data_IF_452098589163
#
_entry.id   IF_452098589163
#
_cell.length_a   1.000
_cell.length_b   1.000
_cell.length_c   1.000
_cell.angle_alpha   90.00
_cell.angle_beta   90.00
_cell.angle_gamma   90.00
#
_symmetry.space_group_name_H-M   'P 1'
#
loop_
_entity.id
_entity.type
_entity.pdbx_description
1 polymer ?
#
# COMPACT_ATOMS: atom_id res chain seq x y z
N UNK A 1 6.52 -9.62 -14.98
CA UNK A 1 5.77 -11.06 -15.45
C UNK A 1 4.30 -10.94 -14.91
N UNK A 2 3.45 -10.28 -15.61
CA UNK A 2 2.13 -9.83 -15.09
C UNK A 2 1.37 -11.17 -15.35
N UNK A 3 1.09 -12.33 -14.06
CA UNK A 3 0.41 -13.38 -14.25
C UNK A 3 -0.40 -13.18 -13.03
N UNK A 4 -1.70 -13.07 -13.39
CA UNK A 4 -2.75 -13.26 -12.40
C UNK A 4 -3.99 -12.35 -12.23
N UNK A 5 -4.81 -11.85 -13.87
CA UNK A 5 -5.38 -10.83 -13.66
C UNK A 5 -6.97 -11.32 -13.99
N UNK A 6 -7.24 -12.37 -13.78
CA UNK A 6 -8.38 -12.81 -14.00
C UNK A 6 -8.59 -14.43 -12.89
N UNK A 7 -8.52 -13.79 -11.46
CA UNK A 7 -8.62 -15.57 -10.94
C UNK A 7 -9.60 -15.09 -9.70
N UNK A 8 -10.90 -14.40 -10.19
CA UNK A 8 -12.09 -14.14 -8.89
C UNK A 8 -12.09 -15.20 -8.60
N UNK A 9 -12.49 -15.78 -7.32
CA UNK A 9 -13.10 -16.61 -7.03
C UNK A 9 -14.95 -16.34 -6.50
N UNK A 10 -15.41 -17.45 -6.26
CA UNK A 10 -16.85 -17.50 -6.34
C UNK A 10 -16.81 -16.66 -4.85
N UNK A 11 -15.79 -16.66 -3.98
CA UNK A 11 -16.31 -15.70 -2.60
C UNK A 11 -16.16 -14.36 -2.87
N UNK A 12 -15.52 -13.90 -3.41
CA UNK A 12 -15.44 -12.51 -4.36
C UNK A 12 -16.92 -11.73 -4.94
N UNK A 13 -17.33 -12.92 -5.42
CA UNK A 13 -18.60 -12.40 -6.38
C UNK A 13 -19.58 -12.37 -5.73
N UNK A 14 -19.90 -13.39 -4.08
CA UNK A 14 -20.77 -13.27 -3.16
C UNK A 14 -20.29 -11.92 -2.14
N UNK A 15 -19.26 -11.30 -2.02
CA UNK A 15 -18.40 -10.13 -1.10
C UNK A 15 -18.91 -9.40 -2.03
N UNK A 16 -19.09 -9.08 -3.15
CA UNK A 16 -19.51 -8.07 -4.34
C UNK A 16 -21.33 -7.85 -3.94
N UNK A 17 -21.65 -9.08 -4.29
CA UNK A 17 -23.02 -8.87 -4.53
C UNK A 17 -23.88 -8.45 -3.04
N UNK A 18 -22.99 -9.17 -1.68
CA UNK A 18 -23.77 -8.55 -0.65
C UNK A 18 -23.45 -7.29 -0.14
N UNK A 19 -22.33 -6.37 -0.73
CA UNK A 19 -21.52 -4.71 -0.50
C UNK A 19 -22.90 -4.45 -1.30
N UNK A 20 -23.11 -4.92 -2.68
CA UNK A 20 -23.59 -3.91 -3.63
C UNK A 20 -25.67 -3.60 -2.65
N UNK A 21 -25.83 -4.98 -2.52
CA UNK A 21 -27.51 -4.97 -1.31
C UNK A 21 -27.35 -4.22 -0.24
N UNK A 22 -26.12 -4.50 0.25
CA UNK A 22 -26.06 -3.95 1.63
C UNK A 22 -26.16 -1.98 1.26
N UNK A 23 -25.47 -1.79 0.45
CA UNK A 23 -25.07 -0.19 -0.36
C UNK A 23 -27.05 -0.08 -0.65
N UNK A 24 -27.37 -0.50 -1.20
CA UNK A 24 -28.83 -0.31 -1.50
C UNK A 24 -30.22 -0.28 -0.37
N UNK A 25 -29.45 -1.41 0.46
CA UNK A 25 -30.52 -0.90 1.55
C UNK A 25 -30.36 0.40 2.51
N UNK A 26 -28.72 0.39 2.63
CA UNK A 26 -28.29 2.26 2.89
C UNK A 26 -28.93 3.07 2.27
N UNK A 27 -29.09 3.45 0.74
CA UNK A 27 -29.67 4.14 0.24
C UNK A 27 -31.41 4.12 0.55
N UNK A 28 -31.90 3.10 0.58
CA UNK A 28 -33.22 2.75 0.31
C UNK A 28 -33.83 3.53 1.96
N UNK A 29 -32.60 3.43 3.19
CA UNK A 29 -33.24 3.83 4.31
C UNK A 29 -33.12 5.62 4.19
N UNK A 30 -31.41 6.30 3.83
CA UNK A 30 -31.30 7.59 3.28
C UNK A 30 -32.56 8.15 2.73
N UNK A 31 -32.99 7.65 1.38
CA UNK A 31 -34.12 8.24 0.72
C UNK A 31 -35.51 7.86 1.05
N UNK A 32 -35.61 7.20 2.20
CA UNK A 32 -36.88 6.85 2.69
C UNK A 32 -38.17 6.01 2.04
N UNK A 33 -37.45 5.28 0.87
CA UNK A 33 -37.79 4.61 -0.31
C UNK A 33 -38.20 3.58 -0.18
N UNK A 34 -39.08 2.77 0.21
CA UNK A 34 -39.82 1.47 0.30
C UNK A 34 -39.35 0.80 -1.16
N UNK A 35 -39.60 1.36 -2.24
CA UNK A 35 -39.09 0.57 -3.69
C UNK A 35 -37.56 0.63 -3.46
N UNK A 36 -36.82 1.09 -3.06
CA UNK A 36 -35.32 0.56 -3.15
C UNK A 36 -35.29 -0.74 -2.17
N UNK A 37 -35.61 -0.77 -1.14
CA UNK A 37 -35.90 -2.37 -0.32
C UNK A 37 -36.30 -3.17 -0.68
N UNK A 38 -37.62 -3.26 -1.77
CA UNK A 38 -37.84 -4.08 -2.02
C UNK A 38 -37.10 -5.13 -3.04
N UNK A 39 -36.34 -4.08 -3.86
CA UNK A 39 -35.23 -4.28 -5.27
C UNK A 39 -34.01 -4.82 -4.45
N UNK A 40 -33.19 -4.78 -3.07
CA UNK A 40 -32.50 -4.97 -2.47
C UNK A 40 -32.34 -6.64 -2.01
N UNK A 41 -33.85 -6.70 -1.67
CA UNK A 41 -34.38 -8.54 -0.89
C UNK A 41 -34.22 -9.15 -1.88
N UNK A 42 -34.83 -9.70 -3.12
CA UNK A 42 -34.47 -10.35 -4.19
C UNK A 42 -32.71 -10.20 -5.11
N UNK A 43 -31.74 -8.74 -4.76
CA UNK A 43 -30.51 -9.03 -4.99
C UNK A 43 -29.74 -9.91 -4.44
N UNK A 44 -29.89 -9.86 -2.81
CA UNK A 44 -29.84 -10.50 -1.51
C UNK A 44 -29.74 -12.01 -2.19
N UNK A 45 -31.10 -12.71 -2.74
CA UNK A 45 -31.28 -14.09 -2.55
C UNK A 45 -30.75 -14.13 -4.03
N UNK A 46 -30.65 -13.34 -5.17
CA UNK A 46 -30.04 -14.10 -6.51
C UNK A 46 -28.27 -13.79 -6.40
N UNK A 47 -27.70 -13.31 -5.34
CA UNK A 47 -26.05 -13.47 -4.91
C UNK A 47 -26.13 -14.56 -4.21
N UNK A 48 -26.94 -15.15 -3.44
CA UNK A 48 -26.93 -16.24 -2.68
C UNK A 48 -26.87 -17.80 -3.70
N UNK A 49 -27.90 -17.56 -4.56
CA UNK A 49 -28.04 -18.46 -5.58
C UNK A 49 -27.12 -18.27 -6.25
N UNK A 50 -26.98 -17.64 -7.58
CA UNK A 50 -26.47 -17.58 -8.61
C UNK A 50 -24.95 -16.27 -8.22
N UNK A 51 -24.09 -16.34 -7.58
CA UNK A 51 -23.08 -15.37 -7.85
C UNK A 51 -22.46 -15.13 -8.93
N UNK A 52 -22.37 -16.22 -9.63
CA UNK A 52 -21.72 -15.88 -11.18
C UNK A 52 -22.32 -14.90 -12.49
N UNK A 53 -23.15 -14.83 -11.85
CA UNK A 53 -24.20 -13.51 -12.55
C UNK A 53 -22.92 -12.15 -12.51
N UNK A 54 -22.70 -12.11 -10.97
CA UNK A 54 -22.03 -10.83 -10.67
C UNK A 54 -20.67 -11.17 -11.28
N UNK A 55 -20.19 -11.98 -11.85
CA UNK A 55 -19.07 -12.38 -12.28
C UNK A 55 -18.35 -11.29 -13.23
N UNK A 56 -18.72 -10.97 -14.26
CA UNK A 56 -17.92 -9.68 -15.33
C UNK A 56 -17.78 -8.01 -14.42
N UNK A 57 -18.69 -8.01 -13.51
CA UNK A 57 -18.93 -6.63 -13.07
C UNK A 57 -18.14 -6.81 -11.71
N UNK A 58 -18.20 -7.72 -10.62
CA UNK A 58 -16.92 -8.19 -9.86
C UNK A 58 -15.49 -8.04 -10.59
N UNK A 59 -15.13 -8.45 -11.44
CA UNK A 59 -14.22 -8.23 -12.27
C UNK A 59 -13.31 -7.35 -12.81
N UNK A 60 -14.48 -6.36 -13.39
CA UNK A 60 -14.01 -5.27 -13.74
C UNK A 60 -13.80 -4.08 -11.97
N UNK A 61 -14.73 -4.21 -11.59
CA UNK A 61 -14.86 -4.08 -10.17
C UNK A 61 -13.35 -3.74 -9.17
N UNK A 62 -12.89 -5.14 -8.94
CA UNK A 62 -12.26 -5.80 -8.55
C UNK A 62 -10.61 -5.02 -9.47
N UNK A 63 -10.56 -5.75 -10.16
CA UNK A 63 -9.72 -5.20 -11.33
C UNK A 63 -9.26 -3.54 -10.94
N UNK A 64 -10.18 -2.60 -11.45
CA UNK A 64 -10.30 -1.00 -10.80
C UNK A 64 -9.33 -1.05 -9.32
N UNK A 65 -10.14 -1.46 -8.31
CA UNK A 65 -9.81 -1.75 -7.11
C UNK A 65 -8.34 -2.46 -6.65
N UNK A 66 -7.53 -2.95 -7.29
CA UNK A 66 -6.41 -3.73 -7.44
C UNK A 66 -5.28 -2.35 -7.98
N UNK A 67 -5.57 -1.74 -9.72
CA UNK A 67 -4.89 -1.05 -9.54
C UNK A 67 -4.93 0.42 -9.00
N UNK A 68 -5.89 0.57 -8.44
CA UNK A 68 -6.11 2.19 -7.35
C UNK A 68 -4.97 1.78 -6.30
N UNK A 69 -5.09 0.50 -5.06
CA UNK A 69 -4.24 0.05 -4.51
C UNK A 69 -2.92 0.02 -4.86
N UNK A 70 -2.06 -0.33 -6.07
CA UNK A 70 -1.17 -0.05 -6.45
C UNK A 70 -0.57 0.86 -6.39
N UNK A 71 -1.35 1.87 -7.10
CA UNK A 71 -1.11 2.94 -7.06
C UNK A 71 -0.79 4.21 -5.86
N UNK A 72 -1.94 3.67 -5.02
CA UNK A 72 -2.48 4.34 -3.69
C UNK A 72 -0.90 3.95 -3.08
N UNK A 73 -0.36 3.16 -2.56
CA UNK A 73 0.92 2.52 -1.57
C UNK A 73 1.92 3.51 -2.51
N UNK A 74 1.97 3.46 -3.26
CA UNK A 74 3.17 4.55 -4.09
C UNK A 74 3.02 5.86 -3.66
N UNK A 75 1.80 6.57 -3.78
CA UNK A 75 1.59 8.03 -3.05
C UNK A 75 1.65 7.99 -1.68
N UNK A 76 1.30 7.14 -1.27
CA UNK A 76 1.37 7.37 0.13
C UNK A 76 2.74 7.21 0.74
N UNK A 77 3.74 5.92 -0.08
CA UNK A 77 4.89 6.03 0.20
C UNK A 77 5.99 7.23 0.15
N UNK A 78 5.86 7.64 -0.99
CA UNK A 78 5.89 9.36 -1.42
C UNK A 78 5.88 10.39 -0.58
N UNK A 79 4.73 10.59 -0.18
CA UNK A 79 3.99 11.58 0.37
C UNK A 79 4.65 11.25 1.75
N UNK A 80 4.77 10.12 3.12
CA UNK A 80 5.02 9.94 3.90
C UNK A 80 6.62 10.50 3.91
N UNK A 81 7.32 9.92 2.90
CA UNK A 81 9.03 10.19 2.26
C UNK A 81 9.38 11.78 2.67
N UNK A 82 8.49 12.63 1.57
CA UNK A 82 8.17 13.80 1.73
C UNK A 82 7.74 14.77 2.50
N UNK A 83 6.92 14.38 3.75
CA UNK A 83 6.40 15.11 4.57
C UNK A 83 7.38 14.85 5.93
N UNK A 84 7.93 13.10 6.14
CA UNK A 84 8.60 12.77 7.11
C UNK A 84 10.22 12.95 6.79
N UNK A 85 10.65 12.05 6.36
CA UNK A 85 11.92 11.42 5.52
C UNK A 85 12.83 12.76 5.13
N UNK A 86 12.28 13.27 3.96
CA UNK A 86 12.82 14.88 3.91
C UNK A 86 13.06 16.03 4.58
N UNK A 87 11.84 16.48 5.45
CA UNK A 87 12.21 17.50 6.31
C UNK A 87 13.65 17.08 7.72
N UNK A 88 13.28 15.45 8.17
CA UNK A 88 14.37 15.24 8.85
C UNK A 88 15.53 15.27 8.43
N UNK A 89 15.69 14.87 7.14
CA UNK A 89 16.90 15.33 6.58
C UNK A 89 17.63 16.80 6.28
N UNK A 90 16.84 17.92 5.80
CA UNK A 90 16.91 18.93 5.88
C UNK A 90 17.47 19.51 7.10
N UNK A 91 16.62 19.30 7.84
CA UNK A 91 17.09 19.93 9.31
C UNK A 91 18.26 19.20 10.44
N UNK A 92 18.45 17.39 10.10
CA UNK A 92 19.66 17.08 9.55
C UNK A 92 20.88 17.92 9.10
N UNK A 93 20.78 18.31 8.17
CA UNK A 93 21.41 18.80 7.27
C UNK A 93 21.80 20.12 8.02
N UNK A 94 20.63 21.42 8.08
CA UNK A 94 20.90 22.74 8.56
C UNK A 94 21.82 22.77 9.91
N UNK A 95 21.29 21.75 10.81
CA UNK A 95 22.45 21.38 12.49
C UNK A 95 24.08 20.98 11.89
N UNK A 96 24.14 20.96 10.57
CA UNK A 96 25.87 20.90 10.17
C UNK A 96 26.17 19.32 10.78
N UNK A 97 25.14 18.74 10.72
CA UNK A 97 25.50 17.12 11.08
C UNK A 97 25.60 16.23 9.85
N UNK A 98 27.13 16.54 9.31
CA UNK A 98 27.78 15.35 8.60
C UNK A 98 28.68 14.88 8.61
N UNK A 99 27.61 13.35 8.78
CA UNK A 99 28.25 12.14 9.27
C UNK A 99 29.00 11.61 8.70
N UNK A 100 28.63 11.83 7.02
CA UNK A 100 29.42 10.80 5.93
C UNK A 100 30.81 12.08 5.61
N UNK A 101 30.94 13.15 6.11
CA UNK A 101 32.21 14.13 6.12
C UNK A 101 31.95 14.26 4.30
N UNK A 102 30.56 14.44 3.41
CA UNK A 102 30.69 14.65 1.98
C UNK A 102 31.13 16.23 2.01
N UNK A 103 31.40 17.25 2.85
CA UNK A 103 31.85 18.71 2.13
C UNK A 103 33.46 18.55 1.58
N UNK A 104 34.17 17.38 2.73
CA UNK A 104 35.91 17.27 2.41
C UNK A 104 35.41 16.53 1.57
N UNK A 105 34.78 14.84 0.72
CA UNK A 105 35.10 13.93 -0.09
C UNK A 105 35.58 14.91 -1.05
N UNK A 106 36.66 14.71 -1.72
CA UNK A 106 37.17 14.84 -3.22
C UNK A 106 37.80 16.50 -3.24
N UNK A 107 38.08 16.80 -2.47
CA UNK A 107 37.46 18.22 -1.92
C UNK A 107 39.88 19.06 -1.40
N UNK A 108 39.77 17.64 -0.48
CA UNK A 108 41.59 17.64 -0.08
C UNK A 108 41.67 16.39 -0.42
N UNK A 109 43.63 16.28 0.05
CA UNK A 109 44.38 15.50 -0.43
C UNK A 109 44.27 14.48 0.66
N UNK A 110 43.54 14.69 1.77
CA UNK A 110 43.80 13.87 2.90
C UNK A 110 42.21 13.07 2.82
N UNK A 111 42.09 11.62 3.62
CA UNK A 111 41.30 10.79 3.51
C UNK A 111 40.34 11.06 4.76
N UNK A 112 39.39 10.40 4.15
CA UNK A 112 37.42 10.77 4.78
C UNK A 112 37.37 10.19 5.60
N UNK A 113 38.54 8.44 5.82
CA UNK A 113 37.41 7.57 6.27
C UNK A 113 38.00 7.49 7.94
N UNK A 114 37.94 7.31 8.73
CA UNK A 114 37.88 7.54 10.19
C UNK A 114 39.01 6.24 10.55
N UNK A 115 40.25 6.69 11.03
CA UNK A 115 41.38 5.48 11.32
C UNK A 115 40.85 4.50 12.23
N UNK A 116 40.54 3.34 12.04
CA UNK A 116 40.38 2.76 13.29
C UNK A 116 41.54 2.05 13.62
N UNK A 117 41.91 2.51 14.77
CA UNK A 117 43.44 2.23 15.28
C UNK A 117 42.89 1.12 16.40
N UNK A 118 42.56 -0.43 16.05
CA UNK A 118 41.77 -1.39 16.58
C UNK A 118 43.11 -2.20 16.35
N UNK A 119 43.68 -2.94 16.68
CA UNK A 119 44.70 -4.34 16.79
C UNK A 119 43.59 -5.45 16.98
N UNK A 120 43.53 -5.92 15.86
CA UNK A 120 42.81 -7.12 15.32
C UNK A 120 43.40 -8.39 16.31
N UNK A 121 42.61 -9.22 17.15
CA UNK A 121 42.73 -9.85 17.90
C UNK A 121 41.95 -11.36 16.93
N UNK A 122 42.56 -12.91 17.58
CA UNK A 122 41.90 -14.41 17.33
C UNK A 122 39.77 -14.07 17.39
N UNK A 123 39.99 -13.42 18.57
CA UNK A 123 38.72 -13.22 18.95
C UNK A 123 37.76 -12.39 18.06
N UNK A 124 38.10 -11.41 17.55
CA UNK A 124 37.67 -10.58 16.13
C UNK A 124 37.46 -11.32 15.21
N UNK A 125 37.81 -12.49 14.99
CA UNK A 125 37.31 -13.06 13.56
C UNK A 125 36.41 -14.22 14.06
N UNK A 126 36.22 -14.29 15.20
CA UNK A 126 35.28 -15.04 15.75
C UNK A 126 33.78 -14.23 15.81
N UNK A 127 33.96 -12.86 16.13
CA UNK A 127 32.72 -12.03 15.97
C UNK A 127 33.02 -11.08 14.91
N UNK A 128 32.55 -11.58 14.15
CA UNK A 128 32.77 -10.30 12.55
C UNK A 128 32.00 -9.55 12.00
N UNK A 129 30.45 -8.87 13.14
CA UNK A 129 29.64 -8.00 12.85
C UNK A 129 29.74 -7.41 13.86
#
# INVERSE_FOLDING_TARGET
MWKGFTNITRQQCIEFGQVAATALLAAALYFRDFRLATVALPVLVITMLTPRLFYPLAVTWFGLAKVLGEINIRILLTLVFVLVVVPVGIWRKWRGKDALQLRRFKKEKTSVMDIRNHVYTKEDLQHTF
#
